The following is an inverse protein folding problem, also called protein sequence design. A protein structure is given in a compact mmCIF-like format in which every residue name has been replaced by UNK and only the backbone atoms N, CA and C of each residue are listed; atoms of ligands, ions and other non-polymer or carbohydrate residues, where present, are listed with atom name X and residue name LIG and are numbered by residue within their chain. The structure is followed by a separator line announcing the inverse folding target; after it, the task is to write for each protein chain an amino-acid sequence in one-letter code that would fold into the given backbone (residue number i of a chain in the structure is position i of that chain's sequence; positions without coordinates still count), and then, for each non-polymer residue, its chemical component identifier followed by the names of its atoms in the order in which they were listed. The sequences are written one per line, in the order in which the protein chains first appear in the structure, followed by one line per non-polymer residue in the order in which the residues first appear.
data_IF_806826892818
#
_entry.id   IF_806826892818
#
_cell.length_a   1.000
_cell.length_b   1.000
_cell.length_c   1.000
_cell.angle_alpha   90.00
_cell.angle_beta   90.00
_cell.angle_gamma   90.00
#
_symmetry.space_group_name_H-M   'P 1'
#
loop_
_entity.id
_entity.type
_entity.pdbx_description
1 polymer ?
#
# COMPACT_ATOMS: atom_id res chain seq x y z
N UNK A 1 40.79 20.51 -44.52
CA UNK A 1 39.55 20.09 -43.73
C UNK A 1 39.73 19.58 -41.75
N UNK A 2 39.80 20.26 -41.46
CA UNK A 2 39.53 20.20 -39.81
C UNK A 2 38.17 19.65 -39.58
N UNK A 3 38.29 18.36 -39.00
CA UNK A 3 36.79 17.14 -38.08
C UNK A 3 36.96 18.24 -36.83
N UNK A 4 36.05 18.70 -36.07
CA UNK A 4 35.80 18.89 -35.51
C UNK A 4 34.64 17.93 -34.47
N UNK A 5 35.56 17.54 -33.39
CA UNK A 5 34.85 16.22 -32.62
C UNK A 5 34.53 16.91 -31.38
N UNK A 6 32.98 16.96 -31.56
CA UNK A 6 32.30 17.45 -30.43
C UNK A 6 31.98 16.24 -29.14
N UNK A 7 32.92 16.34 -28.43
CA UNK A 7 32.27 15.31 -26.97
C UNK A 7 30.95 15.94 -26.53
N UNK A 8 30.31 15.04 -26.18
CA UNK A 8 28.65 15.13 -25.58
C UNK A 8 29.33 14.60 -24.20
N UNK A 9 29.38 15.61 -23.28
CA UNK A 9 29.64 15.06 -21.63
C UNK A 9 28.64 14.61 -21.14
N UNK A 10 27.91 13.04 -21.35
CA UNK A 10 26.62 12.85 -20.27
C UNK A 10 27.15 13.02 -18.38
N UNK A 11 26.58 14.02 -17.61
CA UNK A 11 26.62 13.75 -16.61
C UNK A 11 25.62 12.95 -16.11
N UNK A 12 26.27 11.68 -15.34
CA UNK A 12 25.75 10.99 -15.00
C UNK A 12 25.08 11.71 -13.28
N UNK A 13 23.87 11.91 -13.30
CA UNK A 13 23.85 12.66 -12.09
C UNK A 13 23.47 11.07 -11.57
N UNK A 14 24.28 10.64 -10.71
CA UNK A 14 23.83 9.43 -9.49
C UNK A 14 23.26 9.99 -8.28
N UNK A 15 21.95 10.00 -8.44
CA UNK A 15 21.03 10.58 -7.34
C UNK A 15 21.16 9.35 -6.59
N UNK A 16 21.82 9.43 -5.31
CA UNK A 16 21.75 8.80 -3.79
C UNK A 16 20.46 9.38 -3.54
N UNK A 17 20.65 8.26 -3.23
CA UNK A 17 18.64 7.93 -2.22
C UNK A 17 19.42 7.81 -0.93
N UNK A 18 19.43 9.13 -0.19
CA UNK A 18 20.24 9.35 0.97
C UNK A 18 19.87 8.23 2.31
N UNK A 19 20.59 7.29 2.24
CA UNK A 19 20.19 6.40 3.60
C UNK A 19 19.73 7.03 4.72
N UNK A 20 18.56 6.42 4.74
CA UNK A 20 17.58 7.17 6.34
C UNK A 20 18.65 6.77 7.42
N UNK A 21 19.21 8.11 7.75
CA UNK A 21 20.13 7.73 9.25
C UNK A 21 19.07 8.27 10.08
N UNK A 22 18.85 7.55 11.13
CA UNK A 22 17.40 7.54 12.16
C UNK A 22 18.60 8.63 12.95
N UNK A 23 17.73 9.77 13.64
CA UNK A 23 18.23 10.01 14.75
C UNK A 23 19.24 9.23 15.72
N UNK A 24 20.13 9.56 16.00
CA UNK A 24 20.79 8.51 17.03
C UNK A 24 20.06 8.05 18.96
N UNK A 25 19.03 9.43 18.65
CA UNK A 25 18.16 8.89 19.30
C UNK A 25 16.68 9.43 19.53
N UNK A 26 16.43 8.01 18.68
CA UNK A 26 14.58 7.54 18.23
C UNK A 26 14.14 6.31 18.81
N UNK A 27 13.23 6.18 18.96
CA UNK A 27 12.58 5.18 19.71
C UNK A 27 12.20 4.39 18.17
N UNK A 28 11.39 5.23 16.96
CA UNK A 28 11.34 5.51 15.59
C UNK A 28 11.88 3.97 14.10
N UNK A 29 11.65 2.94 14.11
CA UNK A 29 11.88 2.37 13.21
C UNK A 29 12.02 3.58 11.67
N UNK A 30 11.32 3.75 11.50
CA UNK A 30 11.28 4.70 10.09
C UNK A 30 10.75 5.85 10.25
N UNK A 31 9.90 6.52 9.70
CA UNK A 31 9.08 7.67 9.36
C UNK A 31 7.72 7.02 9.72
N UNK A 32 6.74 7.71 10.33
CA UNK A 32 5.17 7.16 9.85
C UNK A 32 4.62 7.33 8.75
N UNK A 33 3.66 6.27 8.74
CA UNK A 33 3.16 6.70 7.37
C UNK A 33 1.32 6.74 7.27
N UNK A 34 0.87 7.31 6.21
CA UNK A 34 -0.63 7.46 6.23
C UNK A 34 -1.08 6.17 5.57
N UNK A 35 -2.18 5.52 6.15
CA UNK A 35 -3.00 4.64 5.24
C UNK A 35 -4.63 5.27 5.39
N UNK A 36 -5.71 5.07 4.20
CA UNK A 36 -6.70 5.59 4.93
C UNK A 36 -7.07 6.91 4.86
N UNK A 37 -6.79 7.53 4.22
CA UNK A 37 -6.77 8.74 4.05
C UNK A 37 -8.38 9.36 3.16
N UNK A 38 -9.08 9.39 3.56
CA UNK A 38 -10.67 9.94 3.42
C UNK A 38 -10.81 10.98 3.70
N UNK A 39 -11.82 11.90 3.33
CA UNK A 39 -12.58 13.42 4.11
C UNK A 39 -12.33 12.93 5.45
N UNK A 40 -12.69 12.59 5.98
CA UNK A 40 -13.58 12.85 7.22
C UNK A 40 -12.39 11.77 8.33
N UNK A 41 -11.31 11.12 8.10
CA UNK A 41 -9.98 10.69 8.76
C UNK A 41 -8.75 9.95 7.96
N UNK A 42 -7.99 9.42 8.94
CA UNK A 42 -6.53 8.85 8.28
C UNK A 42 -6.32 8.01 9.55
N UNK A 43 -5.90 7.05 9.01
CA UNK A 43 -4.98 6.32 10.11
C UNK A 43 -2.96 6.74 9.78
N UNK A 44 -2.63 6.72 10.79
CA UNK A 44 -1.46 6.85 11.02
C UNK A 44 -0.42 5.97 11.22
N UNK A 45 0.56 5.44 10.62
CA UNK A 45 1.02 4.10 11.20
C UNK A 45 2.42 3.79 11.71
N UNK A 46 3.15 3.50 12.70
CA UNK A 46 4.46 3.51 13.05
C UNK A 46 5.10 2.46 13.64
N UNK A 47 5.92 2.07 13.64
CA UNK A 47 6.91 1.01 14.42
C UNK A 47 7.80 1.63 14.99
N UNK A 48 7.66 1.41 16.89
CA UNK A 48 8.62 1.35 17.76
C UNK A 48 9.55 0.43 17.68
N UNK A 49 11.06 1.14 18.21
CA UNK A 49 11.91 -0.06 18.61
C UNK A 49 12.45 -0.44 20.08
N UNK A 50 11.35 0.30 20.70
CA UNK A 50 11.55 0.13 22.19
C UNK A 50 10.08 0.03 22.83
N UNK A 51 9.70 -0.59 23.51
CA UNK A 51 8.34 -0.59 24.33
C UNK A 51 7.91 0.76 25.20
N UNK A 52 6.76 0.85 24.57
CA UNK A 52 6.60 2.55 24.49
C UNK A 52 4.83 2.62 24.46
N UNK A 53 4.11 3.58 25.36
CA UNK A 53 2.77 4.17 25.27
C UNK A 53 3.03 4.97 24.16
N UNK A 54 1.97 5.35 23.12
CA UNK A 54 2.27 5.71 22.05
C UNK A 54 0.70 6.55 21.28
N UNK A 55 0.84 8.39 20.86
CA UNK A 55 -0.36 8.41 20.62
C UNK A 55 0.26 9.55 19.59
N UNK A 56 -0.92 9.79 18.79
CA UNK A 56 -0.97 11.35 17.83
C UNK A 56 -1.17 12.22 18.35
N UNK A 57 -0.50 13.78 18.02
CA UNK A 57 -1.04 14.69 18.36
C UNK A 57 -1.25 15.09 16.81
N UNK A 58 -2.46 15.88 16.90
CA UNK A 58 -3.29 16.52 15.60
C UNK A 58 -3.43 17.80 15.96
N UNK A 59 -3.70 19.05 14.76
CA UNK A 59 -4.29 20.19 14.86
C UNK A 59 -4.09 20.39 13.43
N UNK A 60 -5.33 21.57 13.10
CA UNK A 60 -5.35 21.89 12.13
C UNK A 60 -4.49 23.12 11.75
N UNK A 61 -3.59 23.22 10.49
CA UNK A 61 -2.41 23.73 10.33
C UNK A 61 -2.87 25.44 10.33
N UNK A 62 -1.73 25.84 10.84
CA UNK A 62 -1.83 27.16 11.81
C UNK A 62 -2.60 27.30 12.98
N UNK A 63 -2.98 26.52 13.66
CA UNK A 63 -3.46 26.41 14.87
C UNK A 63 -2.66 25.99 16.02
N UNK A 64 -3.28 26.33 17.04
CA UNK A 64 -1.86 25.96 18.27
C UNK A 64 -2.51 24.73 19.40
N UNK A 65 -4.03 24.58 19.17
CA UNK A 65 -4.59 23.88 20.05
C UNK A 65 -4.33 22.33 19.24
N UNK A 66 -4.02 21.31 20.42
CA UNK A 66 -3.69 19.85 19.77
C UNK A 66 -4.65 19.15 20.37
N UNK A 67 -5.44 18.05 19.58
CA UNK A 67 -6.04 16.98 20.27
C UNK A 67 -5.08 15.29 19.92
N UNK A 68 -4.99 15.17 20.85
CA UNK A 68 -4.85 13.05 21.39
C UNK A 68 -5.27 12.79 20.98
N UNK A 69 -5.00 11.18 20.22
CA UNK A 69 -5.32 10.65 19.29
C UNK A 69 -4.66 9.53 20.01
N UNK A 70 -5.03 8.06 20.03
CA UNK A 70 -4.71 6.93 21.15
C UNK A 70 -4.91 5.64 20.51
N UNK A 71 -4.01 4.99 20.04
CA UNK A 71 -5.15 3.20 19.36
C UNK A 71 -5.62 2.41 21.47
N UNK A 72 -7.22 2.28 20.62
CA UNK A 72 -8.03 2.06 21.86
C UNK A 72 -8.06 0.71 21.71
N UNK A 73 -7.86 -0.33 22.51
CA UNK A 73 -8.58 -1.83 22.73
C UNK A 73 -9.52 -2.19 23.64
N UNK A 74 -10.29 -2.40 23.56
CA UNK A 74 -11.41 -2.67 25.02
C UNK A 74 -11.50 -1.73 25.62
N UNK A 75 -11.46 -0.64 25.67
CA UNK A 75 -11.70 0.24 26.77
C UNK A 75 -9.78 0.75 27.14
N UNK A 76 -8.92 0.48 26.60
CA UNK A 76 -7.46 0.48 27.45
C UNK A 76 -6.89 1.47 26.08
N UNK A 77 -6.05 2.34 26.39
CA UNK A 77 -4.53 2.92 25.64
C UNK A 77 -4.29 1.31 25.46
N UNK A 78 -3.41 1.17 23.98
CA UNK A 78 -2.48 0.19 23.61
C UNK A 78 -1.45 0.73 24.00
N UNK A 79 -0.64 -0.20 25.15
CA UNK A 79 0.90 -0.06 24.92
C UNK A 79 1.60 -1.20 24.71
N UNK A 80 2.58 -0.85 24.27
CA UNK A 80 3.45 -2.37 23.81
C UNK A 80 3.58 -3.32 24.46
N UNK A 81 3.00 -4.45 24.92
CA UNK A 81 3.22 -5.80 25.42
C UNK A 81 4.68 -6.32 25.84
N UNK A 82 5.24 -5.91 26.80
CA UNK A 82 6.28 -6.33 27.24
C UNK A 82 6.64 -7.66 27.54
N UNK A 83 5.75 -8.22 27.77
CA UNK A 83 5.26 -9.88 28.54
C UNK A 83 6.00 -11.18 27.22
N UNK A 84 5.75 -10.57 25.93
CA UNK A 84 5.65 -11.54 25.38
C UNK A 84 6.79 -11.43 24.58
N UNK A 85 8.17 -11.39 24.73
CA UNK A 85 8.89 -11.20 24.01
C UNK A 85 10.48 -11.40 24.88
N UNK A 86 10.64 -12.38 25.50
CA UNK A 86 11.70 -13.17 26.58
C UNK A 86 12.67 -13.65 25.38
N UNK A 87 12.19 -13.97 24.18
CA UNK A 87 13.46 -14.52 23.12
C UNK A 87 13.15 -13.92 21.91
N UNK A 88 14.08 -12.81 21.30
CA UNK A 88 14.58 -13.03 20.36
C UNK A 88 14.13 -13.13 18.72
N UNK A 89 12.74 -12.86 18.90
CA UNK A 89 11.82 -12.35 17.35
C UNK A 89 10.88 -11.19 18.22
N UNK A 90 11.61 -9.95 18.01
CA UNK A 90 10.32 -9.03 18.31
C UNK A 90 9.33 -9.35 17.65
N UNK A 91 7.88 -9.28 18.32
CA UNK A 91 6.45 -8.99 17.40
C UNK A 91 6.64 -7.39 16.79
N UNK A 92 6.64 -7.75 15.89
CA UNK A 92 5.77 -6.21 15.01
C UNK A 92 5.19 -5.26 15.77
N UNK A 93 5.45 -4.03 16.37
CA UNK A 93 5.14 -3.13 17.40
C UNK A 93 4.70 -2.36 16.26
N UNK A 94 4.15 -2.21 15.16
CA UNK A 94 2.92 -1.49 14.42
C UNK A 94 1.89 -0.49 15.31
N UNK A 95 1.61 0.67 15.60
CA UNK A 95 0.83 1.38 16.27
C UNK A 95 -0.04 1.46 14.98
N UNK A 96 -1.45 1.32 14.80
CA UNK A 96 -2.14 1.80 13.76
C UNK A 96 -3.78 2.79 14.48
N UNK A 97 -3.23 4.10 14.53
CA UNK A 97 -3.84 5.41 15.40
C UNK A 97 -4.80 5.85 14.06
N UNK A 98 -6.22 5.68 14.24
CA UNK A 98 -6.98 6.29 13.64
C UNK A 98 -7.39 7.51 14.34
N UNK A 99 -7.54 8.65 13.33
CA UNK A 99 -7.42 10.12 13.53
C UNK A 99 -9.03 10.31 12.76
N UNK A 100 -9.97 10.48 13.49
CA UNK A 100 -11.55 10.34 12.90
C UNK A 100 -12.40 11.85 13.26
N UNK A 101 -13.04 12.22 12.82
CA UNK A 101 -14.04 13.60 12.78
C UNK A 101 -13.13 14.28 11.90
N UNK A 102 -12.62 14.31 10.61
CA UNK A 102 -11.87 15.65 10.43
C UNK A 102 -12.97 16.16 9.21
N UNK A 103 -12.39 17.11 8.76
CA UNK A 103 -12.71 18.17 8.27
C UNK A 103 -12.26 17.72 6.29
N UNK A 104 -13.17 17.57 5.88
CA UNK A 104 -13.21 17.14 3.98
C UNK A 104 -12.57 18.35 3.63
N UNK A 105 -11.39 18.95 3.05
CA UNK A 105 -10.61 19.44 2.28
C UNK A 105 -9.62 20.06 3.06
N UNK A 106 -9.13 19.94 3.96
CA UNK A 106 -8.63 20.72 5.23
C UNK A 106 -7.46 20.10 5.46
N UNK A 107 -6.14 21.46 5.81
CA UNK A 107 -4.84 21.14 6.19
C UNK A 107 -4.77 20.81 7.75
N UNK A 108 -4.26 19.78 8.15
CA UNK A 108 -3.68 19.25 9.03
C UNK A 108 -2.31 18.57 9.55
N UNK A 109 -2.20 19.24 10.44
CA UNK A 109 -0.08 18.53 11.09
C UNK A 109 -0.52 17.54 11.94
N UNK A 110 0.44 16.63 11.98
CA UNK A 110 0.38 15.74 13.15
C UNK A 110 1.82 15.57 13.33
N UNK A 111 2.44 14.89 14.67
CA UNK A 111 2.92 14.03 15.26
C UNK A 111 2.67 13.06 15.85
N UNK A 112 3.81 12.54 16.05
CA UNK A 112 3.78 11.01 16.66
C UNK A 112 4.41 11.26 18.22
N UNK A 113 3.98 10.63 19.28
CA UNK A 113 4.70 10.96 20.28
C UNK A 113 4.70 9.53 21.11
N UNK A 114 5.65 8.81 21.30
CA UNK A 114 5.96 7.88 21.99
C UNK A 114 6.70 8.06 23.37
N UNK A 115 6.06 7.29 24.35
CA UNK A 115 6.76 7.30 26.29
C UNK A 115 7.11 6.46 26.30
N UNK A 116 8.62 5.91 26.24
CA UNK A 116 9.09 4.91 26.55
C UNK A 116 8.71 4.06 28.58
N UNK A 117 8.53 2.84 28.15
CA UNK A 117 7.95 2.21 29.14
C UNK A 117 9.55 1.41 29.67
N UNK A 118 9.42 1.91 30.95
CA UNK A 118 10.79 1.26 31.61
C UNK A 118 9.76 -0.33 32.46
N UNK A 119 9.12 -0.20 32.92
CA UNK A 119 8.31 -1.23 33.87
C UNK A 119 7.00 -0.95 33.71
N UNK A 120 6.28 -1.94 33.60
CA UNK A 120 4.72 -2.04 33.82
C UNK A 120 4.50 -3.43 34.80
N UNK A 121 3.63 -3.26 35.79
CA UNK A 121 3.35 -4.05 37.19
C UNK A 121 1.94 -4.37 36.82
N UNK A 122 0.69 -5.06 37.92
CA UNK A 122 -0.41 -4.94 37.66
C UNK A 122 -0.54 -3.85 38.47
N UNK A 123 -0.02 -2.93 39.11
CA UNK A 123 -0.47 -1.78 40.25
C UNK A 123 0.51 -0.87 39.49
N UNK A 124 1.56 -0.58 38.89
CA UNK A 124 2.22 -0.02 38.94
C UNK A 124 3.11 0.50 37.00
N UNK A 125 2.69 1.73 36.92
CA UNK A 125 3.65 1.94 35.23
C UNK A 125 4.55 2.66 35.85
N UNK A 126 6.07 2.72 35.53
CA UNK A 126 7.13 3.55 35.36
C UNK A 126 7.66 3.84 33.84
N UNK A 127 7.74 5.16 33.65
CA UNK A 127 8.00 5.90 31.95
C UNK A 127 9.18 6.60 32.38
N UNK A 128 9.92 6.51 31.54
CA UNK A 128 11.45 7.69 31.43
C UNK A 128 11.10 8.50 30.22
N UNK A 129 11.91 8.33 29.04
CA UNK A 129 12.03 9.50 28.19
C UNK A 129 11.07 9.02 26.97
N UNK A 130 10.68 10.83 27.00
CA UNK A 130 9.65 10.82 25.51
C UNK A 130 10.16 10.62 23.68
N UNK A 131 9.44 10.17 23.12
CA UNK A 131 10.51 10.73 21.87
C UNK A 131 9.47 11.30 21.31
N UNK A 132 9.80 12.23 20.20
CA UNK A 132 8.55 12.71 18.97
C UNK A 132 9.01 12.95 17.86
N UNK A 133 8.30 12.55 17.19
CA UNK A 133 8.86 13.11 15.37
C UNK A 133 8.66 14.48 15.22
N UNK A 134 9.04 14.85 13.63
CA UNK A 134 8.70 15.97 13.52
C UNK A 134 7.35 16.21 13.18
N UNK A 135 6.87 17.51 13.06
CA UNK A 135 5.70 17.53 12.48
C UNK A 135 5.56 17.37 10.87
N UNK A 136 4.29 16.60 10.84
CA UNK A 136 3.99 16.17 9.33
C UNK A 136 2.47 17.52 9.06
N UNK A 137 2.38 17.59 8.09
CA UNK A 137 1.40 17.88 7.12
C UNK A 137 0.30 16.81 6.15
N UNK A 138 -0.77 16.96 6.00
CA UNK A 138 -1.81 16.23 5.20
C UNK A 138 -3.04 17.16 4.89
N UNK A 139 -3.69 16.97 3.79
CA UNK A 139 -5.06 17.68 3.70
C UNK A 139 -5.86 16.35 3.39
N UNK A 140 -6.89 16.51 3.82
CA UNK A 140 -7.99 15.34 3.76
C UNK A 140 -8.64 15.72 2.29
N UNK A 141 -8.40 14.64 1.19
CA UNK A 141 -9.62 14.43 0.22
C UNK A 141 -10.67 15.54 0.11
N UNK A 142 -11.19 15.83 -0.86
CA UNK A 142 -12.37 16.79 -1.37
C UNK A 142 -13.76 15.65 -1.47
N UNK A 143 -14.92 15.56 -0.55
CA UNK A 143 -15.69 14.28 -1.05
C UNK A 143 -16.62 15.02 -2.38
N UNK A 144 -16.07 16.34 -2.93
CA UNK A 144 -16.54 16.55 -4.57
C UNK A 144 -15.75 16.44 -5.63
N UNK A 145 -14.11 15.40 -4.92
CA UNK A 145 -13.24 15.93 -6.27
C UNK A 145 -14.12 15.20 -7.24
N UNK A 146 -13.42 15.82 -8.64
CA UNK A 146 -13.89 15.50 -9.79
C UNK A 146 -12.54 15.23 -10.82
N UNK A 147 -10.93 15.56 -10.52
CA UNK A 147 -10.28 14.77 -11.12
C UNK A 147 -9.19 13.80 -10.31
N UNK A 148 -8.79 13.08 -10.89
CA UNK A 148 -7.84 12.44 -9.79
C UNK A 148 -6.54 12.20 -10.20
N UNK A 149 -5.25 11.39 -10.18
CA UNK A 149 -4.39 11.06 -10.45
C UNK A 149 -3.69 9.80 -9.58
N UNK A 150 -4.06 9.10 -10.15
CA UNK A 150 -4.12 7.50 -9.67
C UNK A 150 -2.05 7.21 -9.55
N UNK A 151 -1.40 6.57 -9.38
CA UNK A 151 -0.22 6.23 -9.29
C UNK A 151 -0.44 4.53 -8.94
N UNK A 152 0.09 3.30 -10.19
CA UNK A 152 -0.35 2.43 -9.35
C UNK A 152 1.38 1.55 -9.74
N UNK A 153 2.05 0.65 -8.98
CA UNK A 153 2.96 -0.07 -8.90
C UNK A 153 2.52 -1.80 -8.63
N UNK A 154 3.20 -2.27 -8.84
CA UNK A 154 2.91 -3.70 -8.77
C UNK A 154 4.75 -4.43 -8.84
N UNK A 155 4.96 -5.76 -8.29
CA UNK A 155 6.34 -6.65 -9.03
C UNK A 155 7.40 -5.57 -8.07
N UNK A 156 7.63 -5.01 -7.53
CA UNK A 156 8.89 -4.34 -7.08
C UNK A 156 9.90 -5.75 -6.51
N UNK A 157 9.61 -6.32 -5.94
CA UNK A 157 10.31 -7.68 -5.14
C UNK A 157 11.35 -6.93 -4.60
N UNK A 158 11.72 -6.26 -3.61
CA UNK A 158 12.77 -5.88 -2.89
C UNK A 158 13.64 -4.88 -3.58
N UNK A 159 12.69 -4.21 -4.44
CA UNK A 159 13.76 -3.17 -5.07
C UNK A 159 13.44 -1.49 -5.12
N UNK A 160 14.11 -1.27 -4.09
CA UNK A 160 13.58 0.29 -3.19
C UNK A 160 14.45 0.82 -3.69
N UNK A 161 15.54 0.81 -4.98
CA UNK A 161 15.84 2.36 -5.88
C UNK A 161 15.53 2.32 -6.81
N UNK A 162 14.62 0.94 -7.68
CA UNK A 162 13.65 1.14 -8.54
C UNK A 162 12.43 2.10 -8.59
N UNK A 163 11.80 1.57 -7.31
CA UNK A 163 10.81 2.37 -6.80
C UNK A 163 10.89 3.99 -6.40
N UNK A 164 11.98 4.28 -5.81
CA UNK A 164 12.20 5.86 -5.85
C UNK A 164 12.09 6.37 -7.47
N UNK A 165 12.64 5.60 -8.61
CA UNK A 165 13.14 6.13 -9.44
C UNK A 165 11.26 6.03 -10.31
N UNK A 166 10.32 5.46 -10.46
CA UNK A 166 8.57 5.50 -10.62
C UNK A 166 8.68 6.02 -9.86
N UNK A 167 8.79 6.35 -8.55
CA UNK A 167 8.24 7.35 -7.58
C UNK A 167 7.81 9.06 -8.25
N UNK A 168 9.82 8.74 -8.59
CA UNK A 168 10.08 10.53 -8.91
C UNK A 168 9.69 10.20 -10.40
N UNK A 169 9.65 9.61 -11.57
CA UNK A 169 9.30 9.91 -12.83
C UNK A 169 8.12 9.81 -12.98
N UNK A 170 7.19 9.38 -11.87
CA UNK A 170 5.55 10.14 -12.21
C UNK A 170 5.27 10.96 -10.78
N UNK A 171 5.93 11.62 -10.44
CA UNK A 171 6.08 12.50 -9.63
C UNK A 171 5.35 12.90 -8.75
N UNK A 172 5.38 11.55 -7.76
CA UNK A 172 4.43 11.49 -6.67
C UNK A 172 3.93 12.00 -5.87
N UNK A 173 4.71 13.02 -5.86
CA UNK A 173 3.68 14.49 -5.23
C UNK A 173 3.04 15.11 -5.44
N UNK A 174 2.70 15.38 -7.09
CA UNK A 174 1.14 15.61 -7.70
C UNK A 174 0.36 14.38 -7.76
N UNK A 175 0.36 13.20 -7.29
CA UNK A 175 -0.47 12.32 -7.35
C UNK A 175 -1.63 13.14 -6.25
N UNK A 176 -3.02 12.18 -6.37
CA UNK A 176 -3.75 12.72 -5.31
C UNK A 176 -3.85 10.90 -4.38
N UNK A 177 -3.83 10.16 -5.22
CA UNK A 177 -3.43 8.65 -4.27
C UNK A 177 -2.60 7.42 -4.98
N UNK A 178 -1.87 6.74 -4.14
CA UNK A 178 -0.81 5.47 -4.77
C UNK A 178 -1.52 3.99 -4.25
N UNK A 179 -0.95 3.58 -5.18
CA UNK A 179 -1.54 2.19 -4.57
C UNK A 179 -0.18 1.05 -5.16
N UNK A 180 0.23 0.59 -4.54
CA UNK A 180 0.64 -0.87 -4.23
C UNK A 180 -0.08 -1.99 -4.66
N UNK A 181 0.62 -2.31 -5.89
CA UNK A 181 -0.99 -3.93 -6.13
C UNK A 181 -0.23 -5.09 -5.92
N UNK A 182 0.82 -5.14 -4.97
CA UNK A 182 1.15 -6.36 -4.46
C UNK A 182 2.42 -7.09 -5.09
N UNK A 183 3.19 -7.64 -4.59
CA UNK A 183 4.63 -8.33 -4.56
C UNK A 183 5.75 -7.36 -4.55
N UNK A 184 5.38 -6.18 -3.92
CA UNK A 184 6.31 -5.40 -3.04
C UNK A 184 7.33 -6.21 -2.56
N UNK A 185 7.48 -7.19 -2.04
CA UNK A 185 8.77 -8.21 -0.81
C UNK A 185 8.46 -9.25 -1.84
N UNK A 186 9.71 -10.16 -1.46
CA UNK A 186 9.31 -11.26 -2.00
C UNK A 186 8.71 -12.27 -1.21
N UNK A 187 8.64 -12.15 -0.41
CA UNK A 187 8.19 -13.02 1.17
C UNK A 187 8.20 -11.83 2.18
N UNK A 188 7.05 -12.42 3.54
CA UNK A 188 7.49 -11.69 4.35
C UNK A 188 7.93 -12.34 5.75
N UNK A 189 9.19 -12.59 5.42
CA UNK A 189 9.73 -13.60 6.74
C UNK A 189 10.22 -13.00 7.94
N UNK A 190 10.32 -13.12 9.17
CA UNK A 190 10.74 -12.06 10.12
C UNK A 190 12.28 -12.01 9.93
N UNK A 191 12.80 -11.23 10.56
CA UNK A 191 14.41 -11.36 11.36
C UNK A 191 14.50 -12.61 11.52
N UNK A 192 15.62 -13.61 11.56
CA UNK A 192 16.30 -14.36 11.93
C UNK A 192 17.28 -13.56 12.82
N UNK A 193 17.35 -13.81 14.00
CA UNK A 193 17.73 -13.26 15.55
C UNK A 193 19.51 -13.82 14.85
N UNK A 194 19.47 -14.09 14.00
CA UNK A 194 21.45 -14.19 13.53
C UNK A 194 21.49 -14.04 12.52
N UNK A 195 21.21 -12.77 11.89
CA UNK A 195 21.85 -11.85 11.06
C UNK A 195 22.00 -12.91 9.67
N UNK A 196 21.38 -13.12 9.40
CA UNK A 196 21.10 -14.37 8.17
C UNK A 196 20.78 -13.17 6.79
N UNK A 197 20.72 -13.60 5.93
CA UNK A 197 20.45 -12.50 4.67
C UNK A 197 19.02 -12.39 4.78
N UNK A 198 18.06 -12.60 4.93
CA UNK A 198 16.59 -12.34 5.45
C UNK A 198 16.31 -10.77 5.29
N UNK A 199 17.44 -10.26 6.09
CA UNK A 199 17.70 -8.93 6.55
C UNK A 199 16.99 -7.82 5.70
N UNK A 200 16.76 -8.03 4.49
CA UNK A 200 16.55 -7.14 3.14
C UNK A 200 15.23 -7.00 3.09
N UNK A 201 13.95 -8.29 3.67
CA UNK A 201 12.51 -8.71 3.26
C UNK A 201 11.63 -8.00 4.08
N UNK A 202 12.00 -7.07 5.26
CA UNK A 202 11.18 -6.02 5.64
C UNK A 202 10.08 -4.89 4.85
N UNK A 203 9.10 -5.07 5.41
CA UNK A 203 8.38 -3.77 4.69
C UNK A 203 8.94 -2.23 4.59
N UNK A 204 9.57 -2.24 5.42
CA UNK A 204 10.10 -0.97 5.80
C UNK A 204 11.55 -0.84 5.38
N UNK A 205 12.47 -1.52 4.88
CA UNK A 205 13.41 -1.83 3.98
C UNK A 205 12.78 -1.72 2.40
N UNK A 206 12.09 -2.35 2.54
CA UNK A 206 11.60 -2.99 0.79
C UNK A 206 10.89 -1.69 0.14
N UNK A 207 10.01 -1.00 0.91
CA UNK A 207 9.26 0.10 0.00
C UNK A 207 8.79 1.34 1.48
N UNK A 208 8.90 0.92 2.37
CA UNK A 208 8.19 2.07 3.47
C UNK A 208 9.01 3.12 3.76
N UNK A 209 10.48 2.77 3.98
CA UNK A 209 11.12 3.97 4.07
C UNK A 209 11.23 4.66 2.63
N UNK A 210 11.30 4.40 1.57
CA UNK A 210 10.98 4.97 0.35
C UNK A 210 10.34 5.58 0.11
N UNK A 211 8.96 5.04 0.44
CA UNK A 211 7.29 5.94 0.33
C UNK A 211 7.52 7.10 1.37
N UNK A 212 7.70 6.72 2.98
CA UNK A 212 8.29 7.91 4.05
C UNK A 212 8.95 9.01 3.63
N UNK A 213 10.06 8.88 2.48
CA UNK A 213 10.70 9.64 2.45
C UNK A 213 10.54 10.91 1.63
N UNK A 214 9.67 10.07 0.36
CA UNK A 214 8.87 11.28 -0.53
C UNK A 214 7.72 11.58 -0.07
N UNK A 215 7.13 11.23 0.58
CA UNK A 215 5.43 11.01 0.37
C UNK A 215 4.62 10.14 1.40
N UNK A 216 4.74 9.24 1.82
CA UNK A 216 3.74 8.76 2.49
C UNK A 216 3.65 8.97 4.21
N UNK A 217 4.00 10.58 4.74
CA UNK A 217 3.71 10.72 5.75
C UNK A 217 3.32 12.32 5.74
N UNK A 218 2.65 12.15 4.15
CA UNK A 218 1.68 13.46 3.91
C UNK A 218 0.47 13.34 2.87
N UNK A 219 0.44 11.80 2.57
CA UNK A 219 -0.39 11.06 1.48
C UNK A 219 -0.67 9.67 1.96
N UNK A 220 -0.95 9.02 1.77
CA UNK A 220 -1.41 8.01 1.94
C UNK A 220 -1.32 6.91 1.25
N UNK A 221 -1.14 5.53 1.05
CA UNK A 221 -1.09 4.38 -0.24
C UNK A 221 -1.99 3.45 0.07
N UNK A 222 -2.42 2.56 -0.47
CA UNK A 222 -2.95 1.79 -0.85
C UNK A 222 -2.13 0.44 -0.56
N UNK A 223 -1.96 -0.65 0.02
CA UNK A 223 -1.58 -1.69 0.19
C UNK A 223 -2.27 -2.96 -0.20
N UNK A 224 -2.13 -3.34 -1.74
CA UNK A 224 -3.28 -5.22 -1.89
C UNK A 224 -1.77 -5.55 -1.53
N UNK A 225 -2.16 -6.52 -1.06
CA UNK A 225 -1.11 -8.22 -1.04
C UNK A 225 -1.49 -8.76 -2.03
N UNK A 226 0.02 -9.13 -2.69
CA UNK A 226 0.24 -10.23 -3.84
C UNK A 226 0.55 -11.63 -3.29
N UNK A 227 0.98 -12.08 -3.88
CA UNK A 227 0.66 -13.92 -3.77
C UNK A 227 2.42 -14.03 -2.73
N UNK A 228 2.84 -13.07 -3.13
CA UNK A 228 4.77 -12.61 -2.09
C UNK A 228 4.50 -12.49 -0.70
N UNK A 229 3.53 -11.66 -0.51
CA UNK A 229 3.00 -11.19 0.71
C UNK A 229 2.21 -12.51 1.78
N UNK A 230 1.69 -12.98 0.80
CA UNK A 230 1.33 -14.80 1.67
C UNK A 230 1.91 -15.66 2.05
N UNK A 231 3.25 -15.46 1.67
CA UNK A 231 4.39 -16.10 2.14
C UNK A 231 5.67 -15.80 3.34
N UNK A 232 6.12 -16.60 4.42
CA UNK A 232 6.48 -16.16 5.33
C UNK A 232 6.11 -16.61 6.61
N UNK A 233 7.16 -16.44 7.92
CA UNK A 233 6.13 -16.09 9.33
C UNK A 233 5.52 -15.17 9.72
N UNK A 234 5.65 -13.88 8.81
CA UNK A 234 5.68 -12.52 9.08
C UNK A 234 4.22 -12.65 8.14
N UNK A 235 3.51 -13.32 7.65
CA UNK A 235 2.89 -12.93 6.62
C UNK A 235 1.17 -12.80 7.29
N UNK A 236 1.17 -13.01 8.70
CA UNK A 236 -0.19 -13.12 9.39
C UNK A 236 -0.12 -11.43 9.58
N UNK A 237 1.03 -11.05 9.96
CA UNK A 237 1.00 -9.25 10.10
C UNK A 237 0.85 -8.23 9.52
N UNK A 238 0.24 -8.30 8.10
CA UNK A 238 0.35 -8.08 6.98
C UNK A 238 -1.03 -6.91 7.19
N UNK A 239 -1.81 -7.27 8.09
CA UNK A 239 -2.81 -5.85 8.12
C UNK A 239 -2.61 -5.07 9.29
N UNK A 240 -1.18 -5.60 9.97
CA UNK A 240 -0.70 -4.67 10.87
C UNK A 240 0.38 -3.58 10.59
N UNK A 241 0.96 -3.86 9.68
CA UNK A 241 1.42 -2.85 8.90
C UNK A 241 0.49 -2.13 7.66
N UNK A 242 -0.42 -2.50 6.86
CA UNK A 242 -1.45 -1.89 5.92
C UNK A 242 -2.95 -2.16 6.88
N UNK A 243 -3.28 -1.76 8.03
CA UNK A 243 -4.66 -1.75 8.67
C UNK A 243 -5.58 -1.29 7.56
N UNK A 244 -6.68 -1.79 7.87
CA UNK A 244 -7.98 -1.69 7.44
C UNK A 244 -9.66 -1.41 8.06
N UNK A 245 -9.72 -0.79 8.02
CA UNK A 245 -10.84 -0.32 9.08
C UNK A 245 -11.92 -1.26 8.73
N UNK A 246 -12.36 -1.96 7.97
CA UNK A 246 -13.17 -3.18 7.85
C UNK A 246 -12.79 -4.37 7.98
N UNK A 247 -10.75 -4.50 8.57
CA UNK A 247 -10.32 -5.50 8.78
C UNK A 247 -10.53 -6.85 7.72
N UNK A 248 -10.33 -6.17 6.61
CA UNK A 248 -10.44 -7.28 5.91
C UNK A 248 -9.20 -6.85 4.78
N UNK A 249 -8.51 -7.80 3.93
CA UNK A 249 -7.47 -7.03 3.08
C UNK A 249 -8.29 -6.32 1.68
N UNK A 250 -9.30 -6.91 1.63
CA UNK A 250 -10.36 -6.42 0.00
C UNK A 250 -11.19 -4.99 0.74
N UNK A 251 -11.32 -3.64 -0.26
CA UNK A 251 -11.40 -3.11 0.51
C UNK A 251 -12.10 -1.89 -0.80
N UNK A 252 -13.03 -0.85 -0.31
CA UNK A 252 -13.53 0.05 -1.66
C UNK A 252 -13.44 0.59 -1.12
N UNK A 253 -13.04 2.19 -2.04
CA UNK A 253 -12.54 3.82 -1.72
C UNK A 253 -13.40 4.87 -2.56
N UNK A 254 -14.46 5.36 -1.90
CA UNK A 254 -15.22 6.69 -2.96
C UNK A 254 -14.35 7.70 -2.49
N UNK A 255 -13.57 8.53 -3.96
CA UNK A 255 -12.83 9.63 -3.77
C UNK A 255 -13.86 10.75 -4.94
N UNK A 256 -14.68 11.39 -4.11
CA UNK A 256 -15.11 12.29 -5.18
C UNK A 256 -16.21 11.53 -5.82
N UNK A 257 -16.00 11.71 -7.01
CA UNK A 257 -17.06 11.15 -8.23
C UNK A 257 -15.97 9.37 -9.08
N UNK A 258 -14.99 9.20 -8.11
CA UNK A 258 -14.51 7.44 -8.81
C UNK A 258 -14.32 6.86 -7.53
N UNK A 259 -14.65 6.03 -7.23
CA UNK A 259 -14.92 4.48 -7.09
C UNK A 259 -13.45 3.42 -7.33
N UNK A 260 -13.02 3.47 -6.13
CA UNK A 260 -11.85 2.26 -6.29
C UNK A 260 -12.02 1.13 -5.85
N UNK A 261 -11.86 -0.07 -6.16
CA UNK A 261 -12.33 -1.13 -5.87
C UNK A 261 -10.71 -1.81 -5.84
N UNK A 262 -10.58 -2.25 -4.24
CA UNK A 262 -8.93 -3.43 -3.95
C UNK A 262 -9.41 -4.94 -3.95
N UNK A 263 -8.69 -5.59 -4.77
CA UNK A 263 -9.57 -7.08 -4.52
C UNK A 263 -8.06 -7.95 -4.08
N UNK A 264 -8.34 -8.93 -2.94
CA UNK A 264 -7.43 -9.33 -2.52
C UNK A 264 -7.67 -11.07 -2.85
N UNK A 265 -6.69 -11.46 -3.81
CA UNK A 265 -6.55 -12.63 -4.57
C UNK A 265 -6.02 -13.84 -4.02
N UNK A 266 -4.90 -13.36 -2.93
CA UNK A 266 -3.92 -14.01 -1.94
C UNK A 266 -3.11 -14.97 -2.65
N UNK A 267 -2.73 -15.67 -2.89
CA UNK A 267 -2.04 -16.78 -3.26
C UNK A 267 -2.45 -17.80 -4.54
N UNK A 268 -1.70 -17.60 -5.27
CA UNK A 268 -1.86 -18.05 -6.69
C UNK A 268 -2.16 -19.33 -7.28
N UNK A 269 -1.12 -20.33 -6.09
CA UNK A 269 -1.32 -21.59 -5.94
C UNK A 269 -2.48 -22.46 -5.65
N UNK A 270 -2.87 -23.82 -6.16
CA UNK A 270 -4.27 -24.15 -5.11
C UNK A 270 -4.10 -24.24 -3.89
N UNK A 271 -4.98 -24.65 -3.19
CA UNK A 271 -5.13 -24.11 -1.40
C UNK A 271 -4.45 -25.83 -1.22
N UNK A 272 -4.34 -26.95 -2.20
CA UNK A 272 -3.90 -28.06 -1.51
C UNK A 272 -2.44 -28.60 -2.05
N UNK A 273 -1.67 -27.42 -2.94
CA UNK A 273 -0.53 -27.55 -2.91
C UNK A 273 0.30 -27.13 -1.83
N UNK A 274 1.39 -28.34 -1.83
CA UNK A 274 2.19 -28.15 -0.83
C UNK A 274 3.55 -27.39 -0.14
N UNK A 275 3.81 -26.23 -1.23
CA UNK A 275 4.03 -25.17 -0.93
C UNK A 275 3.10 -23.82 -0.98
N UNK A 276 1.92 -23.60 -1.40
CA UNK A 276 0.70 -22.91 -0.90
C UNK A 276 1.00 -22.86 0.78
N UNK A 277 1.68 -21.55 0.83
CA UNK A 277 1.76 -20.84 2.28
C UNK A 277 2.04 -22.06 3.22
N UNK A 278 3.47 -22.88 2.89
CA UNK A 278 3.93 -23.30 4.14
C UNK A 278 3.03 -24.68 4.41
N UNK A 279 2.79 -25.35 3.44
CA UNK A 279 2.56 -27.12 4.17
C UNK A 279 0.79 -26.88 4.45
N UNK A 280 -0.39 -26.88 3.55
CA UNK A 280 -1.36 -26.97 4.25
C UNK A 280 -2.13 -25.99 5.35
N UNK A 281 -1.71 -25.06 4.96
CA UNK A 281 -2.11 -23.66 5.84
C UNK A 281 -3.09 -23.01 5.16
N UNK A 282 -2.91 -23.08 3.68
CA UNK A 282 -3.98 -22.30 2.75
C UNK A 282 -4.90 -22.86 2.80
N UNK A 283 -6.06 -21.47 2.82
CA UNK A 283 -7.28 -21.73 2.93
C UNK A 283 -7.67 -20.60 2.06
N UNK A 284 -7.59 -20.08 1.05
CA UNK A 284 -7.68 -19.27 0.14
C UNK A 284 -9.21 -19.08 -0.50
N UNK A 285 -9.73 -20.17 -0.84
CA UNK A 285 -10.69 -20.17 -1.83
C UNK A 285 -12.18 -19.63 -0.93
N UNK A 286 -12.22 -20.41 0.34
CA UNK A 286 -13.02 -20.05 1.40
C UNK A 286 -13.37 -18.32 1.23
N UNK A 287 -11.69 -17.87 1.34
CA UNK A 287 -11.85 -16.15 1.54
C UNK A 287 -12.34 -15.46 0.22
N UNK A 288 -11.68 -16.09 -1.20
CA UNK A 288 -12.11 -15.94 -2.39
C UNK A 288 -13.53 -15.43 -2.74
N UNK A 289 -14.46 -16.60 -1.93
CA UNK A 289 -15.90 -16.78 -2.15
C UNK A 289 -16.74 -15.39 -1.39
N UNK A 290 -16.11 -15.45 0.08
CA UNK A 290 -16.33 -14.62 0.55
C UNK A 290 -16.51 -13.27 0.06
N UNK A 291 -15.31 -12.85 -0.23
CA UNK A 291 -14.43 -11.40 -1.02
C UNK A 291 -15.73 -11.03 -2.49
N UNK A 292 -15.93 -12.27 -3.11
CA UNK A 292 -17.15 -12.74 -4.20
C UNK A 292 -18.53 -11.98 -3.99
N UNK A 293 -18.97 -12.58 -2.49
CA UNK A 293 -19.78 -12.58 -2.03
C UNK A 293 -20.07 -10.58 -1.50
N UNK A 294 -18.94 -9.98 -1.13
CA UNK A 294 -18.83 -8.76 -0.85
C UNK A 294 -18.37 -7.64 -2.03
N UNK A 295 -18.29 -8.22 -2.86
CA UNK A 295 -18.06 -7.18 -4.29
C UNK A 295 -19.51 -7.76 -5.06
N UNK A 296 -20.53 -8.74 -4.99
CA UNK A 296 -21.17 -8.55 -5.63
C UNK A 296 -22.40 -7.51 -4.61
N UNK A 297 -22.46 -7.50 -3.21
CA UNK A 297 -23.38 -6.71 -3.03
C UNK A 297 -22.83 -4.83 -3.15
N UNK A 298 -21.63 -4.70 -2.80
CA UNK A 298 -21.05 -3.19 -3.43
C UNK A 298 -21.22 -3.17 -4.51
N UNK A 299 -21.37 -3.62 -5.76
CA UNK A 299 -22.15 -3.03 -6.86
C UNK A 299 -23.63 -2.58 -6.73
N UNK A 300 -24.26 -3.22 -5.70
CA UNK A 300 -25.92 -3.18 -5.66
C UNK A 300 -25.50 -1.42 -4.51
N UNK A 301 -24.34 -0.97 -4.17
CA UNK A 301 -24.66 -0.05 -3.49
C UNK A 301 -25.65 1.20 -4.28
N UNK A 302 -25.80 2.09 -3.74
CA UNK A 302 -26.16 3.18 -3.95
C UNK A 302 -24.55 4.13 -4.58
N UNK A 303 -24.13 4.00 -3.70
CA UNK A 303 -22.91 5.01 -3.58
C UNK A 303 -21.87 4.29 -5.13
N UNK A 304 -21.56 3.07 -4.82
CA UNK A 304 -21.13 2.47 -6.57
C UNK A 304 -21.59 3.06 -7.51
N UNK A 305 -22.95 2.78 -7.60
CA UNK A 305 -23.59 3.15 -8.83
C UNK A 305 -24.13 4.83 -9.37
N UNK A 306 -23.70 5.25 -8.39
CA UNK A 306 -23.62 6.66 -8.56
C UNK A 306 -22.14 7.27 -9.17
N UNK A 307 -20.96 6.42 -8.78
CA UNK A 307 -19.61 6.66 -9.16
C UNK A 307 -19.31 7.67 -10.79
N UNK A 308 -18.81 8.70 -11.06
CA UNK A 308 -18.67 8.45 -12.26
C UNK A 308 -17.18 7.55 -12.73
N UNK A 309 -16.70 7.23 -12.71
CA UNK A 309 -15.43 5.70 -12.56
C UNK A 309 -15.32 5.06 -11.67
N UNK A 310 -15.20 3.86 -12.25
CA UNK A 310 -14.66 2.88 -11.58
C UNK A 310 -13.29 2.04 -11.73
N UNK A 311 -12.17 2.49 -11.34
CA UNK A 311 -11.48 1.34 -11.12
C UNK A 311 -11.06 0.83 -10.49
N UNK A 312 -10.66 -0.47 -10.78
CA UNK A 312 -10.36 -1.95 -10.45
C UNK A 312 -8.79 -2.35 -10.09
N UNK A 313 -8.40 -2.75 -8.93
CA UNK A 313 -6.92 -3.09 -8.84
C UNK A 313 -7.26 -4.45 -7.92
N UNK A 314 -6.47 -5.61 -8.45
CA UNK A 314 -5.53 -6.78 -8.17
C UNK A 314 -4.85 -6.94 -8.70
N UNK A 315 -3.98 -7.78 -7.80
CA UNK A 315 -2.46 -8.43 -7.86
C UNK A 315 -2.68 -9.63 -8.72
N UNK A 316 -3.49 -10.62 -8.46
CA UNK A 316 -3.96 -11.46 -9.16
C UNK A 316 -4.81 -11.04 -10.75
N UNK A 317 -4.24 -11.46 -11.62
CA UNK A 317 -5.03 -11.01 -12.93
C UNK A 317 -6.04 -11.68 -12.71
N UNK A 318 -6.95 -11.15 -13.44
CA UNK A 318 -8.73 -11.67 -13.83
C UNK A 318 -9.33 -12.37 -15.16
N UNK A 319 -8.59 -11.05 -16.19
CA UNK A 319 -8.54 -11.74 -17.22
C UNK A 319 -7.25 -12.57 -18.01
N UNK A 320 -7.28 -13.41 -18.76
CA UNK A 320 -6.30 -14.15 -19.33
C UNK A 320 -5.26 -14.61 -17.98
N UNK A 321 -6.00 -15.38 -17.47
CA UNK A 321 -4.81 -16.60 -16.11
C UNK A 321 -4.89 -17.89 -17.15
N UNK A 322 -3.12 -17.90 -17.27
CA UNK A 322 -2.86 -19.28 -17.60
C UNK A 322 -3.62 -20.23 -17.03
N UNK A 323 -3.26 -20.99 -18.30
CA UNK A 323 -4.28 -22.64 -17.94
C UNK A 323 -3.08 -23.34 -17.26
N UNK A 324 -1.70 -22.92 -16.87
CA UNK A 324 -0.94 -24.27 -15.77
C UNK A 324 -1.74 -24.43 -14.52
N UNK A 325 -1.23 -25.32 -13.93
CA UNK A 325 -1.67 -26.36 -12.40
C UNK A 325 -1.07 -24.80 -11.52
N UNK A 326 -0.33 -24.13 -11.97
CA UNK A 326 0.54 -23.32 -10.49
C UNK A 326 -0.23 -22.25 -10.36
N UNK A 327 -1.14 -21.82 -11.41
CA UNK A 327 -1.93 -20.95 -11.35
C UNK A 327 -3.28 -21.03 -11.09
N UNK A 328 -3.50 -22.29 -10.28
CA UNK A 328 -5.02 -22.75 -10.27
C UNK A 328 -5.83 -22.20 -9.51
N UNK A 329 -5.15 -21.55 -8.46
CA UNK A 329 -5.98 -20.69 -7.35
C UNK A 329 -6.13 -18.99 -7.50
N UNK A 330 -5.48 -18.46 -8.80
CA UNK A 330 -5.37 -17.21 -9.22
C UNK A 330 -6.60 -17.47 -10.33
N UNK A 331 -6.70 -18.76 -11.40
CA UNK A 331 -7.70 -18.90 -12.16
C UNK A 331 -9.32 -19.10 -11.22
N UNK A 332 -9.16 -20.05 -10.20
CA UNK A 332 -10.37 -19.75 -9.36
C UNK A 332 -11.21 -18.14 -8.32
N UNK A 333 -10.57 -17.91 -8.61
CA UNK A 333 -10.14 -16.67 -8.40
C UNK A 333 -10.88 -15.51 -9.57
N UNK A 334 -10.58 -15.71 -10.45
CA UNK A 334 -11.17 -15.20 -11.81
C UNK A 334 -11.96 -15.46 -12.33
N UNK A 335 -12.57 -16.48 -12.00
CA UNK A 335 -13.65 -17.63 -12.58
C UNK A 335 -14.64 -16.89 -11.42
N UNK A 336 -14.33 -16.17 -10.22
CA UNK A 336 -15.35 -15.78 -9.04
C UNK A 336 -15.62 -14.55 -9.67
N UNK A 337 -14.80 -13.70 -10.03
CA UNK A 337 -14.67 -12.34 -9.74
C UNK A 337 -15.25 -11.53 -11.83
N UNK A 338 -14.55 -12.10 -12.60
CA UNK A 338 -14.54 -11.78 -14.11
C UNK A 338 -16.25 -11.93 -14.35
N UNK A 339 -17.37 -12.46 -13.67
CA UNK A 339 -19.15 -12.65 -13.91
C UNK A 339 -19.23 -11.29 -13.43
N UNK A 340 -18.84 -11.12 -12.04
CA UNK A 340 -19.23 -10.17 -11.52
C UNK A 340 -18.72 -8.85 -11.97
N UNK A 341 -17.49 -8.47 -12.07
CA UNK A 341 -17.19 -7.18 -12.86
C UNK A 341 -17.17 -6.83 -14.32
N UNK A 342 -18.11 -8.09 -15.01
CA UNK A 342 -18.69 -7.85 -16.01
C UNK A 342 -19.46 -7.12 -16.05
N UNK A 343 -20.45 -6.64 -15.51
CA UNK A 343 -21.94 -6.33 -14.40
C UNK A 343 -21.43 -5.05 -14.17
N UNK A 344 -20.13 -4.78 -13.61
CA UNK A 344 -20.08 -3.98 -12.59
C UNK A 344 -19.66 -2.53 -13.29
N UNK A 345 -19.72 -2.27 -14.35
CA UNK A 345 -19.39 -0.52 -15.58
C UNK A 345 -18.47 -0.56 -15.12
N UNK A 346 -17.20 -1.34 -15.13
CA UNK A 346 -15.73 -1.15 -14.63
C UNK A 346 -15.07 -0.38 -15.94
N UNK A 347 -14.25 0.42 -15.13
CA UNK A 347 -13.45 1.80 -16.77
C UNK A 347 -12.39 0.86 -16.77
N UNK A 348 -11.69 0.76 -16.11
CA UNK A 348 -10.46 0.09 -15.81
C UNK A 348 -9.99 -0.99 -14.85
N UNK A 349 -9.54 -1.90 -15.61
CA UNK A 349 -8.80 -3.17 -14.66
C UNK A 349 -7.26 -3.38 -14.56
N UNK A 350 -6.62 -3.09 -13.61
CA UNK A 350 -4.87 -3.20 -13.35
C UNK A 350 -4.99 -4.29 -12.26
N UNK A 351 -3.84 -5.50 -13.06
CA UNK A 351 -3.54 -6.29 -12.47
C UNK A 351 -1.61 -6.61 -12.51
N UNK A 352 -1.22 -7.00 -11.39
CA UNK A 352 0.20 -7.53 -11.34
C UNK A 352 0.63 -8.69 -11.69
N UNK A 353 1.60 -9.49 -10.98
CA UNK A 353 1.74 -11.06 -11.28
C UNK A 353 2.29 -11.78 -12.14
N UNK A 354 2.10 -11.26 -13.23
CA UNK A 354 2.59 -11.89 -14.59
C UNK A 354 3.83 -11.36 -15.25
N UNK A 355 4.43 -10.56 -15.03
CA UNK A 355 5.48 -9.98 -14.61
C UNK A 355 6.30 -9.92 -16.44
N UNK A 356 4.51 -9.21 -17.30
CA UNK A 356 5.25 -8.93 -18.59
C UNK A 356 6.85 -8.26 -18.54
N UNK A 357 7.51 -8.02 -19.69
CA UNK A 357 8.84 -7.16 -19.30
C UNK A 357 8.12 -5.47 -18.85
N UNK A 358 7.01 -5.18 -19.57
CA UNK A 358 7.03 -3.99 -19.68
C UNK A 358 5.54 -4.02 -18.86
N UNK A 359 4.34 -4.05 -19.66
CA UNK A 359 2.54 -4.46 -19.54
C UNK A 359 2.19 -5.20 -20.70
N UNK A 360 1.13 -5.42 -20.18
CA UNK A 360 0.20 -5.93 -21.82
C UNK A 360 -0.93 -5.23 -21.12
N UNK A 361 -1.71 -4.53 -22.33
CA UNK A 361 -2.87 -3.81 -22.70
C UNK A 361 -4.03 -4.34 -23.11
N UNK A 362 -5.07 -4.34 -22.84
CA UNK A 362 -6.17 -5.54 -23.49
C UNK A 362 -7.41 -4.84 -23.69
N UNK A 363 -7.65 -4.48 -24.92
CA UNK A 363 -8.97 -3.81 -25.14
C UNK A 363 -10.01 -4.45 -24.71
N UNK A 364 -11.06 -3.78 -24.40
CA UNK A 364 -12.70 -4.97 -24.08
C UNK A 364 -12.90 -5.94 -25.13
N UNK A 365 -13.56 -6.86 -24.67
CA UNK A 365 -14.30 -7.72 -26.11
C UNK A 365 -15.46 -8.70 -25.13
N UNK A 366 -16.37 -9.81 -25.98
CA UNK A 366 -17.61 -10.35 -25.52
C UNK A 366 -17.47 -10.96 -23.91
N UNK A 367 -15.94 -11.23 -23.81
CA UNK A 367 -16.21 -12.24 -22.91
C UNK A 367 -15.45 -11.56 -21.67
N UNK A 368 -15.11 -9.90 -22.11
CA UNK A 368 -14.34 -9.02 -21.00
C UNK A 368 -14.77 -8.16 -21.25
N UNK A 369 -15.98 -7.45 -20.20
CA UNK A 369 -16.65 -6.14 -20.86
C UNK A 369 -15.66 -4.92 -20.50
N UNK A 370 -14.33 -4.61 -20.09
CA UNK A 370 -13.83 -3.58 -19.69
C UNK A 370 -12.51 -3.59 -20.01
N UNK A 371 -11.76 -2.73 -20.47
CA UNK A 371 -10.09 -2.22 -20.50
C UNK A 371 -9.49 -2.92 -19.60
N UNK A 372 -8.25 -4.00 -19.91
CA UNK A 372 -7.36 -4.15 -18.88
C UNK A 372 -6.02 -3.92 -18.56
N UNK A 373 -5.22 -3.44 -17.20
CA UNK A 373 -3.94 -3.47 -18.10
C UNK A 373 -3.09 -4.51 -17.19
N UNK A 374 -2.22 -5.15 -17.38
CA UNK A 374 -1.32 -6.04 -16.53
C UNK A 374 0.31 -5.43 -16.18
N UNK A 375 0.72 -4.62 -15.02
CA UNK A 375 1.70 -4.23 -14.96
C UNK A 375 2.98 -5.53 -15.02
N UNK A 376 4.39 -4.75 -15.45
CA UNK A 376 5.30 -5.53 -15.33
C UNK A 376 6.22 -5.01 -14.34
N UNK A 377 7.21 -5.89 -13.75
CA UNK A 377 8.08 -5.31 -12.87
C UNK A 377 9.09 -4.35 -13.39
N UNK A 378 9.11 -3.59 -14.54
CA UNK A 378 10.18 -2.96 -14.86
C UNK A 378 9.26 -1.79 -15.85
N UNK A 379 7.94 -1.69 -15.08
CA UNK A 379 7.22 -0.13 -15.72
C UNK A 379 6.21 0.25 -14.38
N UNK A 380 5.68 1.24 -14.12
CA UNK A 380 4.85 1.90 -13.33
C UNK A 380 3.64 2.84 -14.21
N UNK A 381 2.59 2.79 -13.66
CA UNK A 381 1.73 2.92 -14.16
C UNK A 381 1.24 4.95 -13.54
N UNK A 382 0.75 5.74 -14.32
CA UNK A 382 -0.32 6.86 -14.04
C UNK A 382 -1.58 6.66 -14.34
N UNK A 383 -2.21 6.89 -13.88
CA UNK A 383 -4.22 7.10 -14.25
C UNK A 383 -4.22 8.30 -14.00
N UNK A 384 -5.10 9.46 -14.59
CA UNK A 384 -5.50 10.49 -14.94
C UNK A 384 -6.78 10.67 -15.30
N UNK A 385 -7.46 11.06 -14.53
CA UNK A 385 -8.88 11.37 -14.49
C UNK A 385 -9.41 12.80 -14.42
N UNK A 386 -9.77 13.37 -15.41
CA UNK A 386 -10.12 15.28 -15.97
C UNK A 386 -11.04 15.09 -17.24
N UNK A 387 -11.98 15.82 -16.96
CA UNK A 387 -12.99 16.32 -18.11
C UNK A 387 -13.76 15.03 -18.93
N UNK A 388 -13.86 13.98 -18.16
CA UNK A 388 -14.31 13.09 -18.74
C UNK A 388 -13.79 12.17 -19.25
N UNK A 389 -12.46 12.14 -19.05
CA UNK A 389 -11.36 11.16 -19.43
C UNK A 389 -11.02 10.65 -18.72
N UNK A 390 -10.43 8.88 -19.05
CA UNK A 390 -9.32 8.53 -18.10
C UNK A 390 -8.22 8.08 -18.92
N UNK A 391 -7.21 9.09 -18.84
CA UNK A 391 -5.44 8.69 -19.52
C UNK A 391 -4.59 8.06 -18.79
N UNK A 392 -4.02 7.09 -19.43
CA UNK A 392 -3.14 5.67 -18.98
C UNK A 392 -2.04 5.89 -19.33
N UNK A 393 -1.06 6.10 -18.51
CA UNK A 393 0.60 6.48 -19.19
C UNK A 393 1.39 5.70 -18.10
N UNK A 394 1.94 4.73 -18.92
CA UNK A 394 2.97 3.52 -18.34
C UNK A 394 4.53 4.06 -18.74
N UNK A 395 5.08 4.29 -17.94
CA UNK A 395 6.93 4.48 -17.69
C UNK A 395 7.73 3.24 -17.17
N UNK A 396 9.06 3.39 -17.96
CA UNK A 396 10.04 2.84 -18.02
C UNK A 396 10.99 3.19 -16.78
N UNK A 397 12.02 2.66 -16.31
CA UNK A 397 12.84 3.06 -15.03
C UNK A 397 13.48 4.50 -15.25
N UNK A 398 13.61 5.09 -16.38
CA UNK A 398 14.53 5.48 -16.94
C UNK A 398 12.85 7.19 -17.10
N UNK A 399 12.12 6.81 -16.91
CA UNK A 399 11.10 7.42 -17.26
C UNK A 399 10.27 7.87 -18.57
N UNK A 400 11.02 6.71 -19.40
CA UNK A 400 10.40 6.87 -20.67
C UNK A 400 9.05 6.81 -20.83
N UNK A 401 8.56 6.92 -21.81
CA UNK A 401 6.98 6.61 -22.14
C UNK A 401 7.04 5.43 -22.72
N UNK A 402 5.95 4.37 -22.28
CA UNK A 402 5.99 3.15 -23.00
C UNK A 402 4.55 2.98 -23.84
N UNK A 403 3.79 3.33 -22.49
CA UNK A 403 1.95 3.76 -23.45
C UNK A 403 1.49 5.07 -23.02
N UNK A 404 0.75 5.96 -23.38
CA UNK A 404 0.03 7.11 -23.10
C UNK A 404 -1.46 7.15 -24.19
N UNK A 405 -2.01 6.40 -23.38
CA UNK A 405 -3.49 5.74 -24.05
C UNK A 405 -4.77 6.58 -23.57
N UNK A 406 -5.98 7.51 -23.77
CA UNK A 406 -6.96 7.85 -23.27
C UNK A 406 -8.15 6.55 -23.69
N UNK A 407 -8.76 6.00 -23.05
CA UNK A 407 -9.83 5.18 -22.70
C UNK A 407 -11.16 6.22 -23.29
#
# INVERSE_FOLDING_TARGET
MKAVLRYFLFAFFAFLVPAFVLPANTCFRGGPYLQELVPDGVTVVFENTLPTFSWVELRRKGQTSVTRFYQDVEGQHQAYDYIQAPSAALPVQNFAIRLSGLSSDTMYEYRVVSQKIDQMKPYSLTSSTQYESDWFGFCTPSDKAATHRLLVLSDLHNRPSTLAKFLTALDCKTADHIIYAGDMMDNMQMKSASGSAFEAEEPYASFINVSTQLFATQKDFCMLRGDHETKGDAADYFGTYFPHQSGKLYNAYRWGNLEIVLLDGGEALPDDDPTARSTSLAAYNPYRQEEARWLEQLIQTAEYKEAAYRIVVSHLPIPNVSGDEQQAGARYFADLMLPILNRANVDLLVCGHLHPETYTFTEPSEDVRFPSLVQGYNSALRIEIEGGRITIKVVDEDGSVLLNKTL
#
